data_IF_096464778150
#
_entry.id   IF_096464778150
#
_cell.length_a   1.000
_cell.length_b   1.000
_cell.length_c   1.000
_cell.angle_alpha   90.00
_cell.angle_beta   90.00
_cell.angle_gamma   90.00
#
_symmetry.space_group_name_H-M   'P 1'
#
loop_
_entity.id
_entity.type
_entity.pdbx_description
1 polymer ?
#
# COMPACT_ATOMS: atom_id res chain seq x y z
N UNK A 1 18.74 28.21 18.33
CA UNK A 1 17.41 28.97 18.14
C UNK A 1 17.45 28.48 16.54
N UNK A 2 16.74 27.94 16.20
CA UNK A 2 16.57 27.77 14.61
C UNK A 2 15.55 26.75 13.98
N UNK A 3 16.01 25.49 14.83
CA UNK A 3 15.52 23.83 13.94
C UNK A 3 13.94 23.88 13.95
N UNK A 4 13.66 24.11 15.10
CA UNK A 4 11.95 23.69 15.10
C UNK A 4 11.30 24.59 13.98
N UNK A 5 11.36 25.62 13.59
CA UNK A 5 10.92 26.61 13.22
C UNK A 5 10.26 26.49 11.46
N UNK A 6 11.66 25.27 11.30
CA UNK A 6 11.56 24.77 9.22
C UNK A 6 10.76 23.79 9.14
N UNK A 7 10.70 22.79 10.34
CA UNK A 7 10.04 21.34 10.06
C UNK A 7 8.27 22.12 9.92
N UNK A 8 8.38 22.68 11.45
CA UNK A 8 7.10 22.96 11.73
C UNK A 8 6.11 23.87 10.10
N UNK A 9 6.66 24.98 9.45
CA UNK A 9 6.69 25.41 8.25
C UNK A 9 6.55 24.70 7.37
N UNK A 10 7.36 23.67 6.77
CA UNK A 10 7.39 22.72 5.63
C UNK A 10 6.49 21.96 5.83
N UNK A 11 6.05 21.52 6.84
CA UNK A 11 4.79 20.79 7.89
C UNK A 11 3.31 21.16 7.08
N UNK A 12 3.57 22.47 7.74
CA UNK A 12 1.90 23.18 7.57
C UNK A 12 1.96 23.41 5.95
N UNK A 13 3.20 23.87 4.80
CA UNK A 13 2.88 24.11 3.33
C UNK A 13 2.05 23.02 2.80
N UNK A 14 2.88 21.52 3.24
CA UNK A 14 2.68 20.40 2.70
C UNK A 14 1.33 20.10 2.90
N UNK A 15 0.56 20.17 3.82
CA UNK A 15 -0.81 20.10 4.18
C UNK A 15 -1.89 21.02 3.74
N UNK A 16 -1.32 22.37 3.61
CA UNK A 16 -2.09 23.45 2.74
C UNK A 16 -1.56 22.92 1.20
N UNK A 17 -0.82 22.32 0.51
CA UNK A 17 -1.26 21.46 -0.49
C UNK A 17 -2.20 20.41 -0.84
N UNK A 18 -2.44 19.97 0.19
CA UNK A 18 -3.22 18.73 0.04
C UNK A 18 -4.62 19.35 0.00
N UNK A 19 -4.80 20.41 1.05
CA UNK A 19 -5.99 20.89 1.62
C UNK A 19 -6.47 21.85 -0.24
N UNK A 20 -5.58 22.57 -0.99
CA UNK A 20 -5.58 23.03 -2.18
C UNK A 20 -6.08 21.69 -3.48
N UNK A 21 -5.30 20.70 -3.37
CA UNK A 21 -5.85 19.74 -4.01
C UNK A 21 -7.24 19.11 -3.73
N UNK A 22 -7.75 19.32 -2.73
CA UNK A 22 -9.01 18.61 -2.11
C UNK A 22 -9.69 20.22 -2.69
N UNK A 23 -9.55 21.13 -2.61
CA UNK A 23 -10.58 22.30 -2.53
C UNK A 23 -10.56 22.48 -4.52
N UNK A 24 -9.47 22.19 -5.21
CA UNK A 24 -9.20 22.16 -6.94
C UNK A 24 -10.44 21.32 -7.23
N UNK A 25 -10.12 19.76 -6.63
CA UNK A 25 -11.34 18.68 -6.95
C UNK A 25 -12.53 19.14 -6.90
N UNK A 26 -12.94 19.75 -5.25
CA UNK A 26 -14.17 19.70 -5.70
C UNK A 26 -14.61 21.11 -6.63
N UNK A 27 -13.77 22.34 -6.98
CA UNK A 27 -14.30 23.47 -8.08
C UNK A 27 -14.40 22.45 -9.04
N UNK A 28 -13.27 21.74 -9.57
CA UNK A 28 -13.44 20.50 -11.11
C UNK A 28 -14.72 19.66 -10.99
N UNK A 29 -15.89 19.39 -9.87
CA UNK A 29 -16.81 18.54 -9.69
C UNK A 29 -18.11 19.29 -9.56
N UNK A 30 -17.56 20.73 -9.51
CA UNK A 30 -18.78 21.81 -9.13
C UNK A 30 -19.03 22.47 -10.52
N UNK A 31 -18.41 21.93 -11.71
CA UNK A 31 -17.88 23.10 -12.79
C UNK A 31 -18.72 21.64 -13.97
N UNK A 32 -18.87 20.37 -13.82
CA UNK A 32 -19.36 19.59 -14.45
C UNK A 32 -21.06 20.53 -15.12
N UNK A 33 -20.72 20.38 -16.08
CA UNK A 33 -22.44 20.23 -16.68
C UNK A 33 -23.23 19.46 -16.85
N UNK A 34 -23.30 18.99 -15.77
CA UNK A 34 -24.35 17.25 -15.93
C UNK A 34 -25.01 17.80 -14.27
N UNK A 35 -26.52 17.66 -15.00
CA UNK A 35 -27.73 17.85 -14.28
C UNK A 35 -28.23 16.02 -14.01
N UNK A 36 -29.20 15.85 -12.97
CA UNK A 36 -29.41 14.32 -13.06
C UNK A 36 -30.88 14.42 -13.63
N UNK A 37 -31.45 15.01 -14.63
CA UNK A 37 -32.49 15.54 -14.81
C UNK A 37 -32.38 15.26 -16.54
N UNK A 38 -31.24 15.65 -16.97
CA UNK A 38 -30.71 15.53 -18.21
C UNK A 38 -30.14 14.04 -18.41
N UNK A 39 -29.35 13.71 -17.31
CA UNK A 39 -28.35 12.76 -17.56
C UNK A 39 -29.04 11.74 -16.86
N UNK A 40 -29.77 11.41 -15.87
CA UNK A 40 -29.73 10.34 -14.97
C UNK A 40 -30.53 8.81 -15.96
N UNK A 41 -30.41 9.29 -17.00
CA UNK A 41 -31.28 8.02 -18.01
C UNK A 41 -29.78 7.10 -18.20
N UNK A 42 -28.99 7.61 -18.30
CA UNK A 42 -27.31 7.16 -18.43
C UNK A 42 -26.89 6.62 -16.67
N UNK A 43 -26.80 5.15 -16.45
CA UNK A 43 -26.72 4.19 -15.65
C UNK A 43 -25.28 4.52 -15.46
N UNK A 44 -24.19 4.14 -16.44
CA UNK A 44 -23.02 4.19 -16.22
C UNK A 44 -22.14 5.45 -15.74
N UNK A 45 -22.71 6.74 -16.73
CA UNK A 45 -22.52 7.90 -16.50
C UNK A 45 -22.80 8.27 -14.99
N UNK A 46 -24.21 8.14 -14.53
CA UNK A 46 -24.10 8.17 -12.95
C UNK A 46 -23.57 7.58 -12.24
N UNK A 47 -23.01 6.39 -12.44
CA UNK A 47 -22.45 5.40 -11.46
C UNK A 47 -21.16 6.03 -11.29
N UNK A 48 -20.64 6.62 -12.48
CA UNK A 48 -18.98 7.10 -12.66
C UNK A 48 -18.95 8.43 -11.81
N UNK A 49 -20.20 9.09 -11.89
CA UNK A 49 -20.72 10.55 -10.72
C UNK A 49 -20.18 10.43 -9.45
N UNK A 50 -21.65 9.13 -9.24
CA UNK A 50 -21.56 8.99 -7.87
C UNK A 50 -19.93 8.24 -7.00
N UNK A 51 -19.38 7.98 -8.05
CA UNK A 51 -17.83 7.43 -7.21
C UNK A 51 -17.43 8.79 -7.47
N UNK A 52 -17.50 9.93 -7.92
CA UNK A 52 -16.19 10.87 -7.76
C UNK A 52 -17.05 11.69 -7.16
N UNK A 53 -17.92 11.78 -6.60
CA UNK A 53 -18.89 12.43 -5.40
C UNK A 53 -18.16 11.49 -3.75
N UNK A 54 -18.22 10.21 -3.78
CA UNK A 54 -17.36 9.49 -2.83
C UNK A 54 -16.19 9.73 -2.42
N UNK A 55 -15.17 9.84 -3.75
CA UNK A 55 -13.98 9.91 -3.31
C UNK A 55 -14.00 11.59 -3.19
N UNK A 56 -14.52 12.82 -3.22
CA UNK A 56 -14.34 13.85 -2.93
C UNK A 56 -14.41 13.61 -1.20
N UNK A 57 -15.74 13.41 -0.58
CA UNK A 57 -16.42 13.00 0.40
C UNK A 57 -15.70 12.40 1.58
N UNK A 58 -14.60 11.11 0.89
CA UNK A 58 -13.45 10.37 1.21
C UNK A 58 -12.85 10.91 1.36
N UNK A 59 -11.76 11.53 0.72
CA UNK A 59 -10.68 12.38 1.07
C UNK A 59 -10.85 13.72 1.53
N UNK A 60 -12.24 14.37 1.67
CA UNK A 60 -12.50 15.43 2.94
C UNK A 60 -12.59 14.87 4.40
N UNK A 61 -13.24 13.66 4.62
CA UNK A 61 -13.22 12.96 5.64
C UNK A 61 -11.40 12.50 6.15
N UNK A 62 -11.14 12.02 5.04
CA UNK A 62 -9.48 11.35 5.20
C UNK A 62 -8.55 13.26 6.08
N UNK A 63 -8.89 13.58 5.12
CA UNK A 63 -8.33 15.06 5.46
C UNK A 63 -8.03 15.74 7.19
N UNK A 64 -9.46 15.08 8.09
CA UNK A 64 -9.90 15.81 9.22
C UNK A 64 -9.04 15.40 10.05
N UNK A 65 -8.51 16.47 10.82
CA UNK A 65 -7.30 16.29 12.11
C UNK A 65 -6.05 16.85 12.01
N UNK A 66 -4.99 16.31 12.97
CA UNK A 66 -4.05 16.91 12.88
C UNK A 66 -2.72 15.42 12.59
N UNK A 67 -2.89 15.91 11.01
CA UNK A 67 -2.03 14.92 10.15
C UNK A 67 -0.95 16.29 9.25
N UNK A 68 0.36 14.90 8.96
CA UNK A 68 1.14 15.68 8.17
C UNK A 68 1.48 14.93 6.48
N UNK A 69 1.95 15.09 5.15
CA UNK A 69 1.77 15.16 4.23
C UNK A 69 2.06 13.31 4.02
N UNK A 70 2.96 12.34 5.12
CA UNK A 70 3.23 11.25 4.65
C UNK A 70 1.31 10.85 5.47
N UNK A 71 0.83 11.50 6.25
CA UNK A 71 -0.28 10.89 6.73
C UNK A 71 -1.54 11.17 5.36
N UNK A 72 -1.34 12.45 4.57
CA UNK A 72 -2.15 13.10 3.49
C UNK A 72 -2.06 11.71 2.51
N UNK A 73 -1.56 10.86 2.41
CA UNK A 73 -1.13 10.16 1.24
C UNK A 73 -2.16 9.19 0.64
N UNK A 74 -2.81 9.05 1.87
CA UNK A 74 -4.40 7.99 1.40
C UNK A 74 -5.60 9.33 0.97
N UNK A 75 -5.53 10.43 1.01
CA UNK A 75 -6.08 11.81 0.74
C UNK A 75 -5.87 11.83 -0.88
N UNK A 76 -4.35 11.92 -1.25
CA UNK A 76 -3.85 12.24 -2.69
C UNK A 76 -4.30 10.76 -3.44
N UNK A 77 -4.09 9.87 -2.90
CA UNK A 77 -4.76 8.70 -3.50
C UNK A 77 -6.01 8.39 -4.16
N UNK A 78 -6.78 9.12 -2.80
CA UNK A 78 -8.09 9.04 -2.97
C UNK A 78 -8.62 9.93 -4.13
N UNK A 79 -8.01 11.28 -4.34
CA UNK A 79 -8.26 12.61 -5.19
C UNK A 79 -7.75 11.81 -6.35
N UNK A 80 -6.92 10.96 -6.82
CA UNK A 80 -6.18 10.31 -7.72
C UNK A 80 -7.10 9.23 -8.64
N UNK A 81 -8.07 8.50 -7.41
CA UNK A 81 -8.99 7.93 -8.16
C UNK A 81 -10.35 8.45 -8.27
N UNK A 82 -10.41 9.42 -7.97
CA UNK A 82 -11.73 10.55 -8.28
C UNK A 82 -11.29 11.14 -9.14
N UNK A 83 -10.07 11.42 -10.15
CA UNK A 83 -9.81 12.18 -10.75
C UNK A 83 -10.18 11.25 -12.21
N UNK A 84 -10.01 10.19 -11.91
CA UNK A 84 -10.28 9.25 -13.12
C UNK A 84 -11.77 8.73 -13.21
N UNK A 85 -12.52 8.88 -12.92
CA UNK A 85 -13.64 8.88 -12.72
C UNK A 85 -14.36 10.38 -13.13
N UNK A 86 -13.98 11.23 -12.74
CA UNK A 86 -14.13 12.74 -13.12
C UNK A 86 -14.00 12.63 -14.60
N UNK A 87 -12.66 12.33 -15.02
CA UNK A 87 -11.84 12.34 -16.41
C UNK A 87 -13.39 11.56 -17.57
N UNK A 88 -13.72 10.28 -16.93
CA UNK A 88 -14.81 9.99 -17.55
C UNK A 88 -16.05 10.21 -17.90
N UNK A 89 -16.29 10.85 -16.51
CA UNK A 89 -17.06 11.89 -16.76
C UNK A 89 -17.35 12.65 -17.53
N UNK A 90 -16.45 12.72 -17.34
CA UNK A 90 -16.25 14.77 -18.55
C UNK A 90 -16.09 13.81 -19.84
N UNK A 91 -15.41 12.65 -20.48
CA UNK A 91 -15.93 12.02 -21.79
C UNK A 91 -16.93 11.85 -22.49
N UNK A 92 -17.49 11.30 -21.32
CA UNK A 92 -18.45 11.15 -21.89
C UNK A 92 -20.05 12.29 -21.89
N UNK A 93 -19.39 13.15 -21.04
CA UNK A 93 -20.38 15.06 -21.26
C UNK A 93 -19.86 15.30 -22.72
N UNK A 94 -18.32 15.04 -23.08
CA UNK A 94 -17.89 16.18 -23.72
C UNK A 94 -18.14 15.22 -25.62
N UNK A 95 -18.59 13.78 -25.77
CA UNK A 95 -18.64 12.85 -26.20
C UNK A 95 -17.30 12.42 -27.36
N UNK A 96 -16.08 12.77 -25.99
CA UNK A 96 -14.98 12.58 -26.27
C UNK A 96 -14.52 10.88 -25.75
N UNK A 97 -13.97 10.31 -26.06
CA UNK A 97 -13.21 9.04 -25.20
C UNK A 97 -11.82 9.54 -24.71
N UNK A 98 -11.70 8.47 -23.76
CA UNK A 98 -10.05 8.90 -23.41
C UNK A 98 -9.25 8.13 -23.95
N UNK A 99 -8.18 8.67 -23.85
CA UNK A 99 -6.82 8.49 -24.79
C UNK A 99 -6.54 6.91 -24.60
N UNK A 100 -6.43 6.23 -25.91
CA UNK A 100 -6.63 4.36 -25.68
C UNK A 100 -5.42 3.59 -24.71
N UNK A 101 -4.07 4.18 -25.18
CA UNK A 101 -2.91 3.80 -24.50
C UNK A 101 -3.10 4.22 -23.17
N UNK A 102 -3.33 4.87 -22.37
CA UNK A 102 -3.51 5.82 -21.36
C UNK A 102 -4.84 6.35 -20.84
N UNK A 103 -5.70 6.19 -20.14
CA UNK A 103 -6.68 6.93 -19.56
C UNK A 103 -6.24 8.43 -18.99
N UNK A 104 -5.08 8.19 -18.30
CA UNK A 104 -4.27 10.02 -17.72
C UNK A 104 -3.60 10.31 -18.51
N UNK A 105 -3.81 10.50 -20.10
CA UNK A 105 -3.48 11.41 -20.91
C UNK A 105 -4.84 12.10 -21.18
N UNK A 106 -5.97 11.94 -20.65
CA UNK A 106 -6.92 12.81 -21.05
C UNK A 106 -8.07 12.57 -22.01
N UNK A 107 -8.60 13.39 -22.69
CA UNK A 107 -9.54 13.08 -23.18
C UNK A 107 -8.63 13.00 -25.26
N UNK A 108 -9.19 12.36 -26.51
CA UNK A 108 -9.15 11.97 -27.40
C UNK A 108 -8.68 13.64 -28.27
N UNK A 109 -8.08 13.85 -28.94
CA UNK A 109 -8.01 14.89 -30.06
C UNK A 109 -7.99 14.25 -31.30
N UNK A 110 -7.18 13.06 -31.33
CA UNK A 110 -7.30 12.50 -32.72
C UNK A 110 -7.82 10.90 -33.38
N UNK A 111 -8.01 10.38 -33.52
CA UNK A 111 -8.16 8.63 -34.02
C UNK A 111 -7.02 8.10 -35.32
N UNK A 112 -6.43 7.66 -34.38
CA UNK A 112 -5.03 6.93 -35.29
C UNK A 112 -5.46 5.61 -35.75
N UNK A 113 -4.79 4.78 -37.37
CA UNK A 113 -5.01 3.74 -37.05
C UNK A 113 -3.57 3.18 -36.68
N UNK A 114 -3.76 1.93 -35.73
CA UNK A 114 -2.78 1.52 -34.92
C UNK A 114 -2.69 -0.31 -34.73
N UNK A 115 -2.02 -0.64 -34.76
CA UNK A 115 -1.42 -2.40 -34.37
C UNK A 115 -0.78 -2.52 -33.25
N UNK A 116 -0.98 -3.18 -32.09
CA UNK A 116 0.41 -3.69 -31.25
C UNK A 116 1.23 -5.01 -32.03
N UNK A 117 2.39 -5.03 -31.81
CA UNK A 117 3.38 -6.16 -32.48
C UNK A 117 2.51 -7.23 -33.00
N UNK A 118 2.51 -7.79 -33.99
CA UNK A 118 1.82 -8.85 -34.50
C UNK A 118 0.15 -9.06 -34.45
N UNK A 119 -0.31 -7.75 -34.39
CA UNK A 119 -1.86 -8.00 -34.03
C UNK A 119 -2.49 -6.91 -35.20
N UNK A 120 -3.75 -6.99 -35.27
CA UNK A 120 -4.79 -6.02 -36.64
C UNK A 120 -4.74 -4.79 -35.84
N UNK A 121 -4.66 -3.81 -37.48
CA UNK A 121 -4.73 -2.55 -37.55
C UNK A 121 -6.45 -2.40 -36.39
N UNK A 122 -6.40 -0.98 -36.18
CA UNK A 122 -7.63 -0.53 -35.72
C UNK A 122 -7.50 0.92 -35.17
N UNK A 123 -8.30 1.68 -35.42
CA UNK A 123 -8.78 3.26 -35.38
C UNK A 123 -8.80 3.29 -33.45
N UNK A 124 -7.63 3.79 -33.24
CA UNK A 124 -8.12 4.07 -31.76
C UNK A 124 -7.44 5.44 -31.35
N UNK A 125 -8.64 6.01 -30.28
CA UNK A 125 -8.69 7.37 -30.01
C UNK A 125 -7.71 8.10 -29.31
N UNK A 126 -6.32 8.61 -29.66
CA UNK A 126 -5.71 9.35 -28.79
C UNK A 126 -5.31 10.67 -28.25
N UNK A 127 -4.83 11.00 -27.40
CA UNK A 127 -4.67 12.32 -26.63
C UNK A 127 -3.36 13.02 -27.74
N UNK A 128 -3.23 14.39 -27.87
CA UNK A 128 -2.41 14.80 -28.50
C UNK A 128 -0.85 14.84 -28.68
N UNK A 129 -0.62 14.42 -27.79
CA UNK A 129 1.03 14.10 -27.13
C UNK A 129 1.33 12.49 -28.50
N UNK A 130 0.22 11.56 -27.89
CA UNK A 130 0.58 9.82 -28.65
C UNK A 130 0.51 9.94 -29.95
N UNK A 131 -0.35 11.11 -30.44
CA UNK A 131 -1.05 10.88 -31.69
C UNK A 131 0.25 11.66 -32.74
N UNK A 132 0.82 12.72 -31.96
CA UNK A 132 2.02 13.36 -32.39
C UNK A 132 3.17 12.23 -32.88
N UNK A 133 3.34 11.99 -31.46
CA UNK A 133 4.47 10.34 -30.96
C UNK A 133 3.89 9.26 -32.77
N UNK A 134 3.12 8.59 -32.46
CA UNK A 134 2.94 7.98 -33.81
C UNK A 134 3.05 8.31 -34.80
N UNK A 135 2.54 9.67 -35.17
CA UNK A 135 3.18 10.46 -36.49
C UNK A 135 4.35 10.59 -36.72
N UNK A 136 5.36 10.61 -35.62
CA UNK A 136 6.61 10.59 -35.97
C UNK A 136 7.31 9.11 -36.13
N UNK A 137 6.63 7.97 -35.73
CA UNK A 137 6.83 6.72 -35.86
C UNK A 137 7.13 6.13 -34.22
N UNK A 138 7.09 6.71 -33.53
CA UNK A 138 7.77 6.79 -32.05
C UNK A 138 6.94 5.93 -31.44
N UNK A 139 6.59 4.67 -30.28
CA UNK A 139 5.81 4.47 -29.49
C UNK A 139 5.59 5.36 -28.44
N UNK A 140 4.07 5.27 -28.56
CA UNK A 140 3.29 5.77 -27.65
C UNK A 140 3.94 6.09 -26.01
N UNK A 141 3.59 7.26 -25.67
CA UNK A 141 3.51 7.39 -24.10
C UNK A 141 4.09 5.96 -23.34
N UNK A 142 5.35 6.01 -23.14
CA UNK A 142 5.35 4.50 -22.21
C UNK A 142 4.15 4.56 -20.85
N UNK A 143 3.46 3.42 -21.44
CA UNK A 143 2.40 2.68 -20.66
C UNK A 143 3.38 2.40 -19.16
N UNK A 144 2.79 2.13 -18.25
CA UNK A 144 4.02 1.46 -16.87
C UNK A 144 4.14 0.01 -17.14
N UNK A 145 4.43 -0.68 -18.21
CA UNK A 145 4.80 -2.15 -19.11
C UNK A 145 5.70 -1.78 -19.87
N UNK A 146 7.57 -2.56 -18.78
CA UNK A 146 8.11 -2.64 -20.64
C UNK A 146 7.72 -3.87 -21.03
N UNK A 147 7.65 -4.02 -22.21
CA UNK A 147 7.92 -4.97 -23.35
C UNK A 147 8.89 -5.83 -23.23
N UNK A 148 8.55 -7.11 -23.90
CA UNK A 148 9.40 -8.34 -23.12
C UNK A 148 10.20 -8.61 -24.30
N UNK A 149 11.76 -8.46 -24.65
CA UNK A 149 12.46 -8.24 -25.79
C UNK A 149 12.98 -10.08 -26.00
N UNK A 150 11.48 -11.04 -27.23
CA UNK A 150 12.00 -11.69 -27.72
C UNK A 150 11.90 -12.64 -27.50
N UNK A 151 11.35 -13.61 -28.46
CA UNK A 151 11.35 -15.09 -29.21
C UNK A 151 10.25 -15.14 -30.40
N UNK A 152 10.79 -15.14 -31.46
CA UNK A 152 9.94 -15.68 -33.08
C UNK A 152 10.29 -17.75 -32.82
N UNK A 153 9.35 -17.55 -33.95
CA UNK A 153 8.97 -18.80 -34.59
C UNK A 153 8.38 -19.55 -33.95
N UNK A 154 7.08 -20.48 -34.34
CA UNK A 154 6.58 -21.73 -34.49
C UNK A 154 5.04 -21.95 -33.52
N UNK A 155 4.07 -22.22 -34.80
CA UNK A 155 3.26 -23.24 -35.10
C UNK A 155 2.01 -23.29 -33.62
N UNK A 156 0.69 -23.39 -34.30
CA UNK A 156 -0.66 -24.04 -33.18
C UNK A 156 -0.67 -24.93 -33.78
N UNK A 157 -1.92 -26.05 -33.04
CA UNK A 157 -2.95 -25.48 -32.38
C UNK A 157 -3.48 -26.38 -30.78
N UNK A 158 -4.42 -25.70 -30.15
CA UNK A 158 -5.72 -25.96 -30.02
C UNK A 158 -5.73 -26.88 -28.28
N UNK A 159 -6.22 -26.21 -27.20
CA UNK A 159 -6.67 -26.55 -26.04
C UNK A 159 -7.35 -25.29 -25.49
N UNK A 160 -8.84 -24.96 -24.91
CA UNK A 160 -8.91 -24.05 -23.99
C UNK A 160 -9.88 -24.57 -23.11
N UNK A 161 -9.75 -24.16 -21.99
CA UNK A 161 -10.08 -22.30 -21.38
C UNK A 161 -8.89 -22.56 -20.11
N UNK A 162 -8.71 -20.99 -19.97
CA UNK A 162 -8.44 -20.21 -18.68
C UNK A 162 -9.49 -19.24 -17.84
N UNK A 163 -10.23 -18.79 -17.46
CA UNK A 163 -10.76 -17.91 -16.32
C UNK A 163 -10.43 -16.56 -16.34
N UNK A 164 -11.66 -15.45 -16.41
CA UNK A 164 -11.65 -14.05 -16.55
C UNK A 164 -10.46 -14.04 -15.36
N UNK A 165 -9.50 -12.27 -16.09
CA UNK A 165 -8.69 -11.60 -15.09
C UNK A 165 -10.05 -10.21 -15.07
N UNK A 166 -9.75 -10.26 -13.76
CA UNK A 166 -10.89 -9.25 -13.19
C UNK A 166 -9.95 -7.78 -12.84
N UNK A 167 -10.41 -6.67 -12.85
CA UNK A 167 -9.75 -5.49 -13.26
C UNK A 167 -8.73 -5.19 -12.03
N UNK A 168 -7.80 -4.17 -12.65
CA UNK A 168 -6.65 -3.72 -12.27
C UNK A 168 -6.55 -3.11 -10.71
N UNK A 169 -6.03 -3.83 -9.36
CA UNK A 169 -5.50 -3.27 -8.37
C UNK A 169 -4.83 -2.03 -8.33
N UNK A 170 -5.02 -1.05 -7.44
CA UNK A 170 -4.22 0.02 -7.04
C UNK A 170 -3.27 -0.38 -6.42
N UNK A 171 -2.24 0.12 -6.41
CA UNK A 171 -0.74 -0.27 -5.64
C UNK A 171 -0.89 -1.01 -4.01
N UNK A 172 -0.59 -2.24 -3.49
CA UNK A 172 -1.62 -2.60 -2.52
C UNK A 172 -1.07 -2.07 -1.55
N UNK A 173 -1.61 -1.51 -0.15
CA UNK A 173 -1.29 -0.68 0.68
C UNK A 173 -0.09 -1.19 1.32
N UNK A 174 1.09 -0.29 2.03
CA UNK A 174 2.36 -0.86 1.90
C UNK A 174 1.72 -2.06 3.29
N UNK A 175 3.05 -3.24 3.42
CA UNK A 175 2.91 -4.08 4.41
C UNK A 175 3.09 -3.33 6.16
N UNK A 176 1.50 -4.55 6.63
CA UNK A 176 1.32 -4.42 8.21
C UNK A 176 0.45 -2.96 8.32
N UNK A 177 0.06 -2.44 7.27
CA UNK A 177 -0.59 -0.96 7.49
C UNK A 177 -2.02 -1.02 7.49
N UNK A 178 -2.79 -2.06 6.99
CA UNK A 178 -4.27 -2.64 7.01
C UNK A 178 -4.26 -4.10 7.15
N UNK A 179 -5.33 -4.28 7.94
CA UNK A 179 -6.05 -5.60 7.96
C UNK A 179 -6.48 -6.13 6.64
N UNK A 180 -5.86 -7.28 6.20
CA UNK A 180 -6.53 -7.75 5.12
C UNK A 180 -7.66 -7.71 5.44
N UNK A 181 -8.39 -7.63 4.46
CA UNK A 181 -10.22 -7.45 4.14
C UNK A 181 -11.40 -8.59 4.48
N UNK A 182 -10.41 -9.67 4.08
CA UNK A 182 -10.91 -10.98 4.16
C UNK A 182 -10.84 -11.80 5.93
N UNK A 183 -10.53 -10.67 6.95
CA UNK A 183 -10.26 -11.43 8.20
C UNK A 183 -11.80 -11.10 9.23
N UNK A 184 -11.96 -12.64 9.37
CA UNK A 184 -13.62 -12.28 10.24
C UNK A 184 -12.86 -11.70 11.86
N UNK A 185 -13.98 -11.32 12.70
CA UNK A 185 -13.82 -10.61 13.95
C UNK A 185 -12.84 -11.83 14.92
N UNK A 186 -12.84 -12.91 14.61
CA UNK A 186 -11.96 -13.40 15.78
C UNK A 186 -10.84 -13.83 15.25
N UNK A 187 -10.19 -13.04 14.66
CA UNK A 187 -8.43 -12.83 13.98
C UNK A 187 -8.23 -11.18 13.27
N UNK A 188 -9.40 -10.27 13.49
CA UNK A 188 -9.38 -9.09 13.49
C UNK A 188 -9.95 -8.50 14.23
N UNK A 189 -9.48 -7.18 15.73
CA UNK A 189 -10.01 -6.96 16.27
C UNK A 189 -9.67 -5.25 16.01
N UNK A 190 -11.00 -4.58 16.46
CA UNK A 190 -10.79 -2.95 16.23
C UNK A 190 -11.29 -2.20 17.53
N UNK A 191 -10.11 -0.95 18.12
CA UNK A 191 -11.27 -0.53 19.23
C UNK A 191 -10.50 0.60 19.06
N UNK A 192 -10.88 1.65 19.74
CA UNK A 192 -10.83 3.19 20.50
C UNK A 192 -10.13 3.22 21.66
N UNK A 193 -9.47 4.23 22.09
CA UNK A 193 -9.04 4.17 23.00
C UNK A 193 -8.50 3.00 24.00
N UNK A 194 -8.78 2.95 25.64
CA UNK A 194 -8.20 1.76 25.83
C UNK A 194 -9.73 0.61 25.80
N UNK A 195 -8.46 -0.70 25.62
CA UNK A 195 -9.83 -1.99 25.41
C UNK A 195 -8.52 -2.95 25.29
N UNK A 196 -9.63 -3.81 24.80
CA UNK A 196 -9.05 -5.66 25.01
C UNK A 196 -9.19 -5.80 23.95
N UNK A 197 -8.34 -6.66 23.01
CA UNK A 197 -8.35 -8.21 22.25
C UNK A 197 -8.27 -9.11 22.25
N UNK A 198 -9.32 -10.05 21.70
CA UNK A 198 -8.50 -11.82 21.52
C UNK A 198 -9.12 -11.96 20.30
N UNK A 199 -7.92 -12.58 20.31
CA UNK A 199 -7.74 -13.35 18.94
C UNK A 199 -7.47 -14.67 18.84
N UNK A 200 -8.55 -15.38 17.82
CA UNK A 200 -8.49 -16.83 18.39
C UNK A 200 -7.53 -17.70 17.01
N UNK A 201 -6.89 -19.07 17.56
CA UNK A 201 -6.40 -19.77 16.58
C UNK A 201 -7.15 -19.76 15.08
N UNK A 202 -6.19 -19.36 14.40
CA UNK A 202 -6.52 -19.79 12.61
C UNK A 202 -6.62 -20.90 12.67
N UNK A 203 -7.15 -21.54 11.41
CA UNK A 203 -6.87 -22.54 10.77
C UNK A 203 -6.26 -22.81 9.41
N UNK A 204 -5.19 -22.35 10.03
CA UNK A 204 -4.00 -22.14 9.15
C UNK A 204 -2.54 -23.19 9.95
N UNK A 205 -2.57 -24.18 8.38
CA UNK A 205 -1.41 -25.20 8.82
C UNK A 205 -0.02 -24.70 9.04
N UNK A 206 0.29 -23.47 8.89
CA UNK A 206 1.40 -22.44 9.10
C UNK A 206 1.71 -21.62 10.06
N UNK A 207 2.73 -20.54 10.65
CA UNK A 207 2.94 -20.37 11.90
C UNK A 207 2.13 -18.40 11.49
N UNK A 208 1.55 -18.08 12.33
CA UNK A 208 0.65 -16.78 12.37
C UNK A 208 1.65 -15.70 12.42
N UNK A 209 1.38 -14.49 12.02
CA UNK A 209 2.34 -13.05 12.54
C UNK A 209 0.81 -12.34 13.20
N UNK A 210 0.75 -11.61 14.27
CA UNK A 210 0.59 -10.78 15.32
C UNK A 210 0.58 -9.82 14.75
N UNK A 211 -0.01 -9.05 14.43
CA UNK A 211 0.26 -7.15 13.88
C UNK A 211 -1.02 -6.75 14.78
N UNK A 212 -0.15 -5.18 15.56
CA UNK A 212 -1.24 -4.48 16.43
C UNK A 212 -0.67 -3.50 15.84
N UNK A 213 -1.76 -2.40 15.74
CA UNK A 213 -1.01 -0.96 14.96
C UNK A 213 -1.93 0.29 15.99
N UNK A 214 -1.31 0.78 16.58
CA UNK A 214 -1.95 1.91 17.59
C UNK A 214 -2.13 3.56 16.68
N UNK A 215 -2.94 4.13 16.83
CA UNK A 215 -3.24 5.63 15.90
C UNK A 215 -2.97 6.43 16.48
N UNK A 216 -2.14 6.62 17.94
CA UNK A 216 -2.06 7.04 18.93
C UNK A 216 -0.50 7.01 19.57
N UNK A 217 -0.50 7.54 20.68
CA UNK A 217 0.01 7.15 21.65
C UNK A 217 -0.07 6.19 22.81
N UNK A 218 0.69 4.87 23.47
CA UNK A 218 -0.21 4.03 24.05
C UNK A 218 0.72 3.26 24.53
N UNK A 219 0.07 1.51 25.01
CA UNK A 219 1.40 0.53 25.01
C UNK A 219 0.42 -0.77 24.52
N UNK A 220 0.66 -1.77 24.14
CA UNK A 220 0.26 -3.05 23.80
C UNK A 220 1.17 -4.02 24.80
N UNK A 221 0.20 -4.51 26.01
CA UNK A 221 0.49 -6.08 26.44
C UNK A 221 -0.08 -6.99 26.44
N UNK A 222 0.50 -7.91 26.13
CA UNK A 222 0.31 -9.99 26.02
C UNK A 222 -0.32 -9.98 27.43
N UNK A 223 -1.51 -10.62 27.76
CA UNK A 223 -1.96 -11.12 28.90
C UNK A 223 -2.06 -12.99 28.90
N UNK A 224 -1.02 -13.71 29.41
CA UNK A 224 -1.12 -14.89 29.39
C UNK A 224 -1.15 -15.14 31.33
N UNK A 225 -1.91 -15.83 31.48
CA UNK A 225 -2.10 -16.87 32.89
C UNK A 225 -2.42 -15.73 33.94
N UNK A 226 -3.37 -14.65 33.82
CA UNK A 226 -3.15 -13.40 34.21
C UNK A 226 -1.87 -12.67 34.53
N UNK A 227 -0.98 -12.99 34.27
CA UNK A 227 0.45 -11.96 34.06
C UNK A 227 0.49 -10.95 32.76
N UNK A 228 0.68 -10.11 32.79
CA UNK A 228 0.70 -8.67 31.80
C UNK A 228 2.28 -8.91 31.32
N UNK A 229 2.86 -8.87 30.09
CA UNK A 229 3.93 -9.21 29.42
C UNK A 229 3.57 -7.70 28.03
N UNK A 230 4.37 -6.32 28.52
CA UNK A 230 4.51 -5.36 27.20
C UNK A 230 5.41 -5.56 26.08
N UNK A 231 4.60 -5.75 25.18
CA UNK A 231 5.04 -5.72 23.74
C UNK A 231 5.49 -4.38 22.96
N UNK A 232 4.68 -3.30 23.24
CA UNK A 232 5.35 -1.97 22.68
C UNK A 232 5.04 -0.79 23.67
N UNK A 233 5.47 0.17 23.69
CA UNK A 233 4.50 1.12 24.06
C UNK A 233 5.76 2.63 23.87
N UNK A 234 5.18 3.63 22.97
CA UNK A 234 5.76 4.50 22.75
C UNK A 234 4.52 6.27 22.56
N UNK A 235 4.67 6.90 22.16
CA UNK A 235 4.48 8.46 22.48
C UNK A 235 4.06 8.83 21.03
N UNK A 236 3.80 7.87 20.17
CA UNK A 236 3.50 8.33 18.90
C UNK A 236 3.03 7.05 18.55
N UNK A 237 1.96 7.27 16.91
CA UNK A 237 1.84 5.93 16.29
C UNK A 237 2.71 4.85 15.52
N UNK A 238 2.98 3.64 16.16
CA UNK A 238 3.37 2.37 15.95
C UNK A 238 2.65 1.25 16.23
N UNK A 239 3.45 0.44 15.85
CA UNK A 239 3.22 -1.01 15.57
C UNK A 239 3.96 -2.58 16.11
N UNK A 240 3.30 -3.39 16.99
CA UNK A 240 3.63 -4.20 17.29
C UNK A 240 3.90 -5.48 15.95
N UNK A 241 4.38 -6.27 15.58
CA UNK A 241 5.03 -7.23 14.61
C UNK A 241 5.18 -8.04 15.61
N UNK A 242 4.61 -9.19 15.50
CA UNK A 242 5.13 -10.73 16.63
C UNK A 242 5.27 -12.08 15.85
N UNK A 243 5.82 -12.66 15.53
CA UNK A 243 6.05 -13.97 15.20
C UNK A 243 4.80 -15.02 16.10
N UNK A 244 4.52 -15.69 15.72
CA UNK A 244 3.57 -16.87 16.66
C UNK A 244 3.84 -17.91 16.00
N UNK A 245 4.59 -18.46 16.81
CA UNK A 245 4.68 -20.63 15.87
C UNK A 245 3.14 -21.75 16.39
N UNK A 246 3.52 -22.67 15.61
CA UNK A 246 2.07 -23.58 15.90
C UNK A 246 1.94 -23.91 17.01
N UNK A 247 2.99 -23.67 18.24
CA UNK A 247 2.81 -24.41 19.52
C UNK A 247 2.31 -23.15 20.14
N UNK A 248 2.02 -22.37 19.57
CA UNK A 248 1.55 -20.77 20.20
C UNK A 248 0.33 -21.30 21.37
N UNK A 249 -0.07 -20.74 22.60
CA UNK A 249 -1.55 -21.18 23.13
C UNK A 249 -2.01 -20.13 22.74
N UNK A 250 -3.32 -20.41 22.60
CA UNK A 250 -4.80 -19.63 22.50
C UNK A 250 -5.50 -19.35 22.97
N UNK A 251 -6.55 -18.30 23.15
CA UNK A 251 -6.59 -17.42 22.41
C UNK A 251 -5.27 -16.71 23.36
N UNK A 252 -4.72 -15.44 22.24
CA UNK A 252 -3.89 -14.30 22.44
C UNK A 252 -4.66 -13.08 22.88
N UNK A 253 -4.41 -12.86 24.45
CA UNK A 253 -5.09 -12.08 24.94
C UNK A 253 -4.41 -10.61 25.09
N UNK A 254 -4.97 -9.54 24.29
CA UNK A 254 -3.95 -8.78 24.41
C UNK A 254 -4.70 -7.33 25.31
N UNK A 255 -4.14 -6.86 26.23
CA UNK A 255 -4.71 -5.35 26.79
C UNK A 255 -3.55 -3.99 26.39
N UNK A 256 -4.81 -3.09 25.73
CA UNK A 256 -3.75 -2.02 24.88
C UNK A 256 -4.70 -0.40 25.91
N UNK A 257 -3.74 0.06 25.58
CA UNK A 257 -3.88 1.45 26.60
C UNK A 257 -3.72 2.63 24.78
N UNK A 258 -4.45 3.58 24.92
CA UNK A 258 -4.53 4.07 23.56
C UNK A 258 -5.10 6.13 23.45
N UNK A 259 -4.62 6.60 23.02
CA UNK A 259 -5.32 8.09 22.65
C UNK A 259 -6.27 8.12 21.83
N UNK A 260 -5.41 7.11 20.82
CA UNK A 260 -6.77 6.66 19.15
C UNK A 260 -7.15 5.53 18.85
N UNK A 261 -7.65 5.49 17.52
CA UNK A 261 -7.78 4.46 17.23
C UNK A 261 -6.55 3.24 17.45
N UNK A 262 -6.82 1.50 17.07
CA UNK A 262 -6.29 0.68 17.48
C UNK A 262 -6.81 -0.54 16.63
N UNK A 263 -5.63 -1.65 15.42
CA UNK A 263 -6.41 -2.67 15.46
C UNK A 263 -5.12 -3.83 15.67
N UNK A 264 -5.86 -5.01 16.10
CA UNK A 264 -5.10 -6.06 16.02
C UNK A 264 -5.27 -7.04 15.23
N UNK A 265 -4.42 -7.90 14.35
CA UNK A 265 -5.02 -8.74 13.26
C UNK A 265 -4.06 -9.74 13.80
N UNK A 266 -4.32 -11.24 13.01
CA UNK A 266 -3.90 -12.37 12.65
C UNK A 266 -3.22 -12.30 10.91
N UNK A 267 -2.41 -12.50 10.84
CA UNK A 267 -1.84 -12.90 9.39
C UNK A 267 -1.52 -14.30 9.25
N UNK A 268 -1.36 -14.78 8.07
CA UNK A 268 -0.52 -16.10 7.78
C UNK A 268 0.86 -15.69 7.27
N UNK A 269 2.08 -16.66 8.37
CA UNK A 269 3.63 -16.45 7.96
C UNK A 269 3.94 -16.19 6.69
N UNK A 270 3.34 -16.96 5.46
CA UNK A 270 3.68 -16.96 4.22
C UNK A 270 3.12 -15.82 3.48
N UNK A 271 2.51 -15.13 3.87
CA UNK A 271 1.65 -13.60 3.53
C UNK A 271 2.89 -12.44 3.87
N UNK A 272 3.87 -12.60 4.77
CA UNK A 272 4.87 -11.71 4.45
C UNK A 272 5.76 -11.40 3.56
N UNK A 273 6.00 -10.01 3.76
CA UNK A 273 6.71 -9.40 2.57
C UNK A 273 8.30 -10.01 2.31
N UNK A 274 8.27 -9.85 0.69
CA UNK A 274 9.83 -10.60 0.50
C UNK A 274 10.59 -9.33 0.09
N UNK A 275 11.99 -9.35 0.82
CA UNK A 275 13.47 -8.73 0.41
C UNK A 275 12.70 -8.94 -0.53
N UNK A 276 13.15 -8.49 -1.75
CA UNK A 276 13.94 -8.85 -3.17
C UNK A 276 15.23 -7.99 -2.91
N UNK A 277 15.23 -6.85 -2.99
CA UNK A 277 16.34 -5.77 -3.37
C UNK A 277 16.53 -4.96 -2.19
N UNK A 278 15.55 -4.56 -1.64
CA UNK A 278 15.46 -3.57 -0.91
C UNK A 278 13.81 -3.56 -0.14
N UNK A 279 14.00 -3.64 1.01
CA UNK A 279 12.77 -3.20 2.42
C UNK A 279 12.76 -2.22 3.30
N UNK A 280 12.19 -1.38 3.32
CA UNK A 280 12.50 -0.17 4.58
C UNK A 280 10.75 0.01 5.52
N UNK A 281 11.34 0.30 6.73
CA UNK A 281 10.33 0.40 7.34
C UNK A 281 10.34 0.96 8.95
N UNK A 282 9.14 1.45 9.44
CA UNK A 282 9.70 2.12 10.93
C UNK A 282 9.06 0.63 12.15
N UNK A 283 9.52 0.64 12.72
CA UNK A 283 9.91 0.19 13.65
C UNK A 283 9.89 -1.87 13.55
N UNK A 284 9.03 -2.62 14.15
CA UNK A 284 9.61 -3.98 14.24
C UNK A 284 9.06 -4.44 12.73
N UNK A 285 9.40 -5.45 12.40
CA UNK A 285 8.77 -6.33 10.56
C UNK A 285 9.40 -7.82 11.40
N UNK A 286 8.55 -8.37 10.11
CA UNK A 286 8.64 -9.63 9.85
C UNK A 286 8.46 -9.58 7.93
N UNK A 287 9.49 -9.79 7.66
CA UNK A 287 9.60 -10.24 6.39
C UNK A 287 10.52 -11.88 5.43
N UNK A 288 10.42 -12.33 4.79
CA UNK A 288 11.38 -13.48 4.20
C UNK A 288 11.96 -12.71 2.98
N UNK A 289 13.41 -13.47 2.99
CA UNK A 289 14.29 -13.61 1.72
C UNK A 289 13.86 -14.43 0.97
N UNK A 290 14.07 -14.60 0.15
CA UNK A 290 14.03 -15.72 -0.71
C UNK A 290 15.21 -15.83 -2.32
N UNK A 291 15.75 -16.76 -2.07
CA UNK A 291 17.39 -16.55 -2.69
C UNK A 291 18.21 -17.38 -2.31
N UNK A 292 19.72 -17.54 -2.91
CA UNK A 292 21.23 -18.67 -2.24
C UNK A 292 21.67 -17.17 -1.36
N UNK A 293 22.99 -17.54 -0.78
CA UNK A 293 23.55 -17.34 0.30
C UNK A 293 23.94 -15.31 0.14
N UNK A 294 23.01 -14.30 1.01
CA UNK A 294 23.44 -13.05 0.72
C UNK A 294 23.85 -12.23 2.00
N UNK A 295 24.22 -10.83 1.49
CA UNK A 295 24.81 -10.29 2.05
C UNK A 295 23.52 -9.27 2.27
N UNK A 296 23.33 -8.43 4.34
CA UNK A 296 21.75 -8.16 4.20
C UNK A 296 22.89 -6.64 4.93
N UNK A 297 22.69 -5.36 4.28
CA UNK A 297 22.77 -4.36 4.57
C UNK A 297 21.61 -3.38 5.70
N UNK A 298 21.90 -3.14 6.53
CA UNK A 298 20.79 -2.39 7.12
C UNK A 298 21.74 -1.22 7.66
N UNK A 299 20.37 0.16 7.43
CA UNK A 299 20.94 1.59 7.87
C UNK A 299 19.38 1.56 8.32
N UNK A 300 20.15 2.22 9.88
CA UNK A 300 19.00 2.63 10.67
C UNK A 300 19.42 4.06 10.69
N UNK A 301 17.99 4.79 10.74
CA UNK A 301 17.98 6.27 11.02
C UNK A 301 17.55 7.11 11.90
N UNK A 302 17.14 6.79 13.30
CA UNK A 302 17.08 6.96 14.35
C UNK A 302 17.17 6.55 15.47
N UNK A 303 17.56 6.84 16.63
CA UNK A 303 17.68 6.33 18.00
C UNK A 303 17.06 5.08 18.55
N UNK A 304 18.08 4.43 18.94
CA UNK A 304 17.25 3.14 19.69
C UNK A 304 17.95 1.74 19.36
N UNK A 305 17.97 0.56 19.77
CA UNK A 305 18.63 -0.81 19.29
C UNK A 305 17.62 -1.19 18.44
N UNK A 306 18.16 -1.62 17.19
CA UNK A 306 18.05 -2.28 16.44
C UNK A 306 18.55 -3.78 16.34
N UNK A 307 18.23 -5.05 15.76
CA UNK A 307 18.35 -6.37 15.25
C UNK A 307 17.73 -7.12 14.68
N UNK A 308 18.72 -8.08 13.62
CA UNK A 308 17.52 -8.83 12.77
C UNK A 308 18.23 -9.74 13.20
N UNK A 309 16.93 -11.08 13.10
CA UNK A 309 17.21 -12.67 13.26
C UNK A 309 16.35 -13.59 12.59
N UNK A 310 17.16 -14.23 12.34
CA UNK A 310 16.96 -15.75 11.29
C UNK A 310 15.81 -16.20 12.04
N UNK A 311 14.48 -16.79 10.89
CA UNK A 311 13.14 -17.70 11.96
C UNK A 311 13.63 -18.76 11.22
N UNK A 312 13.05 -19.92 11.58
CA UNK A 312 12.82 -21.40 10.77
C UNK A 312 11.75 -20.99 10.14
N UNK A 313 11.20 -21.94 9.15
CA UNK A 313 9.78 -21.96 8.63
C UNK A 313 8.30 -21.99 9.95
N UNK A 314 8.91 -21.98 11.07
CA UNK A 314 8.44 -22.79 12.23
C UNK A 314 7.51 -21.05 12.86
N UNK A 315 8.88 -20.59 12.80
CA UNK A 315 9.12 -19.00 13.53
C UNK A 315 9.75 -19.40 14.85
N UNK A 316 10.83 -20.42 14.67
CA UNK A 316 11.55 -20.76 15.74
C UNK A 316 12.70 -19.43 15.46
N UNK A 317 13.26 -18.67 16.52
CA UNK A 317 14.52 -18.04 16.40
C UNK A 317 15.69 -18.95 16.01
N UNK A 318 16.20 -18.58 15.35
CA UNK A 318 17.46 -18.99 14.77
C UNK A 318 18.63 -18.13 15.26
N UNK A 319 19.88 -17.95 14.44
CA UNK A 319 20.90 -17.04 14.03
C UNK A 319 20.97 -15.65 14.26
N UNK A 320 21.45 -14.20 15.13
CA UNK A 320 21.51 -13.33 14.62
C UNK A 320 22.09 -12.80 13.79
N UNK A 321 21.47 -12.23 12.44
CA UNK A 321 22.06 -11.56 11.67
C UNK A 321 22.74 -10.54 11.58
N UNK A 322 22.69 -9.43 12.33
CA UNK A 322 22.96 -8.29 12.43
C UNK A 322 22.31 -7.71 13.55
N UNK A 323 23.12 -6.40 14.25
CA UNK A 323 22.43 -5.55 14.96
C UNK A 323 23.57 -4.22 15.46
N UNK A 324 22.81 -3.48 15.66
CA UNK A 324 23.37 -2.16 16.11
C UNK A 324 22.34 -1.36 17.31
N UNK A 325 22.63 0.00 17.33
CA UNK A 325 22.54 1.24 18.05
C UNK A 325 22.43 2.52 17.37
N UNK A 326 21.05 3.11 18.14
CA UNK A 326 21.44 4.68 17.24
C UNK A 326 21.62 4.87 15.78
N UNK A 327 21.85 5.88 15.12
CA UNK A 327 22.11 6.29 13.98
C UNK A 327 23.13 5.57 13.20
N UNK A 328 23.27 4.24 12.63
CA UNK A 328 24.13 3.84 12.38
C UNK A 328 23.90 2.79 11.21
N UNK A 329 24.72 1.62 10.71
CA UNK A 329 24.55 0.75 9.78
C UNK A 329 25.27 -0.61 10.06
N UNK A 330 24.83 -1.98 9.90
CA UNK A 330 25.21 -3.26 10.39
C UNK A 330 24.92 -3.85 9.34
N UNK A 331 26.25 -4.58 8.95
CA UNK A 331 25.81 -5.61 7.95
C UNK A 331 25.65 -7.17 8.50
N UNK A 332 25.20 -7.92 7.74
CA UNK A 332 24.97 -9.87 8.52
C UNK A 332 24.84 -10.33 6.78
N UNK A 333 24.80 -11.73 7.45
CA UNK A 333 25.28 -12.48 5.89
C UNK A 333 23.71 -13.42 6.06
N UNK A 334 23.12 -14.36 5.05
CA UNK A 334 21.77 -15.37 5.37
C UNK A 334 22.46 -16.68 4.42
N UNK A 335 22.43 -17.57 4.71
CA UNK A 335 22.63 -18.81 3.95
C UNK A 335 21.91 -19.03 2.97
N UNK A 336 20.56 -18.66 2.50
CA UNK A 336 19.72 -18.72 1.94
C UNK A 336 18.10 -18.13 2.18
N UNK A 337 17.28 -18.99 1.44
CA UNK A 337 15.73 -18.65 1.44
C UNK A 337 15.22 -18.68 3.18
N UNK A 338 15.21 -17.63 3.96
CA UNK A 338 14.97 -17.19 5.32
C UNK A 338 14.33 -16.15 5.74
N UNK A 339 13.45 -16.48 7.23
CA UNK A 339 12.61 -15.89 7.61
C UNK A 339 13.03 -14.66 8.17
N UNK A 340 13.21 -12.96 8.62
CA UNK A 340 14.16 -12.17 8.84
C UNK A 340 13.08 -11.82 10.06
N UNK A 341 13.27 -11.83 11.39
CA UNK A 341 12.99 -10.82 12.49
C UNK A 341 13.11 -9.25 12.45
N UNK A 342 13.11 -8.22 12.16
CA UNK A 342 13.88 -7.21 12.64
C UNK A 342 13.23 -6.79 13.29
N UNK A 343 13.40 -6.13 14.77
CA UNK A 343 13.18 -5.79 15.96
C UNK A 343 13.88 -4.31 15.68
N UNK A 344 13.76 -3.02 15.60
CA UNK A 344 14.06 -1.76 15.75
C UNK A 344 13.10 -0.96 16.31
N UNK A 345 13.39 0.50 16.57
CA UNK A 345 12.66 1.31 17.19
C UNK A 345 13.35 2.42 15.86
N UNK A 346 11.95 3.15 15.45
CA UNK A 346 12.33 4.40 14.09
C UNK A 346 12.26 3.51 12.97
N UNK A 347 12.87 4.15 12.22
CA UNK A 347 13.35 4.04 10.86
C UNK A 347 14.50 2.96 10.05
N UNK A 348 14.38 2.43 9.48
CA UNK A 348 15.77 1.81 9.08
C UNK A 348 15.73 1.23 7.49
N UNK A 349 16.24 0.84 6.50
CA UNK A 349 16.44 0.50 5.23
C UNK A 349 17.47 -0.80 5.32
N UNK A 350 16.90 -1.79 4.74
CA UNK A 350 17.72 -3.33 4.82
C UNK A 350 17.98 -3.41 3.22
N UNK A 351 19.24 -3.61 2.82
CA UNK A 351 19.39 -4.08 1.60
C UNK A 351 19.94 -5.31 1.34
N UNK A 352 19.36 -6.33 0.63
CA UNK A 352 20.14 -7.85 -0.09
C UNK A 352 20.98 -7.65 -1.38
N UNK A 353 22.31 -7.62 -1.08
CA UNK A 353 23.55 -7.84 -2.16
C UNK A 353 24.05 -8.77 -2.36
#
# INVERSE_FOLDING_TARGET
MGMFGIFKRRRTDELAQVEAEITAFGEDLARLPLTPDEHGADPGLMADYTRTLDAYEQAKAQFLGDRDRADAADVLHTLEQGRRTLDRVKAVLSGRPLCFFDPRHGPSVDRVAWAPPGGVHRDVDVCAADAVRLSEGLPPIATGRRPDPGAGTGQRPRGRPKASRTAGAGKPPAPFKVAPPQLGKRHHVKGRGDGEAQLHRPKWDIPSVLIVRLHGHGQVEQVKQGKAARLGKESFPFRVVLPLRLETEWPIRLRITCTGTWSAWLQAGDSVPVLNETIASRGPFLCRYIGGAARLHMRHREGGAYSVTELAPDFQPGPPVLSGKGISAADGEVAGSVFLHVEAKGEWLIRAG
#
